data_IF_984921340961
#
_entry.id   IF_984921340961
#
_cell.length_a   1.000
_cell.length_b   1.000
_cell.length_c   1.000
_cell.angle_alpha   90.00
_cell.angle_beta   90.00
_cell.angle_gamma   90.00
#
_symmetry.space_group_name_H-M   'P 1'
#
loop_
_entity.id
_entity.type
_entity.pdbx_description
1 polymer ?
#
# COMPACT_ATOMS: atom_id res chain seq x y z
N UNK A 1 1.80 -40.63 -26.66
CA UNK A 1 2.93 -39.18 -26.44
C UNK A 1 2.78 -39.05 -25.41
N UNK A 2 3.84 -39.03 -24.66
CA UNK A 2 3.90 -38.95 -23.43
C UNK A 2 4.24 -37.05 -23.05
N UNK A 3 3.47 -36.31 -22.27
CA UNK A 3 3.83 -35.18 -22.17
C UNK A 3 5.27 -34.89 -21.47
N UNK A 4 5.44 -33.71 -21.92
CA UNK A 4 7.23 -33.61 -21.82
C UNK A 4 7.21 -33.01 -20.04
N UNK A 5 8.59 -33.04 -19.44
CA UNK A 5 8.13 -33.25 -17.73
C UNK A 5 8.80 -31.49 -18.25
N UNK A 6 8.26 -30.66 -17.86
CA UNK A 6 8.94 -29.41 -17.81
C UNK A 6 9.75 -29.34 -16.15
N UNK A 7 10.94 -29.19 -16.71
CA UNK A 7 11.96 -28.91 -16.18
C UNK A 7 12.11 -27.92 -14.87
N UNK A 8 12.36 -28.64 -13.43
CA UNK A 8 12.03 -28.21 -12.09
C UNK A 8 13.28 -26.72 -11.97
N UNK A 9 14.30 -26.93 -13.27
CA UNK A 9 15.13 -25.73 -12.61
C UNK A 9 15.27 -24.57 -13.10
N UNK A 10 14.12 -24.14 -14.11
CA UNK A 10 13.34 -23.05 -14.47
C UNK A 10 12.88 -21.96 -13.43
N UNK A 11 12.62 -23.01 -12.11
CA UNK A 11 11.71 -22.28 -11.35
C UNK A 11 12.24 -21.54 -10.45
N UNK A 12 13.16 -21.38 -9.65
CA UNK A 12 13.77 -20.89 -8.78
C UNK A 12 14.34 -19.03 -9.24
N UNK A 13 14.32 -19.12 -10.49
CA UNK A 13 15.09 -17.59 -10.90
C UNK A 13 14.46 -16.38 -10.68
N UNK A 14 13.24 -16.43 -10.14
CA UNK A 14 12.23 -15.05 -10.38
C UNK A 14 12.19 -14.99 -9.13
N UNK A 15 12.15 -15.22 -8.31
CA UNK A 15 12.17 -14.79 -6.58
C UNK A 15 13.08 -13.71 -6.27
N UNK A 16 12.92 -13.09 -5.56
CA UNK A 16 13.22 -12.41 -5.12
C UNK A 16 14.37 -11.52 -6.29
N UNK A 17 13.93 -11.06 -7.42
CA UNK A 17 14.16 -10.10 -8.32
C UNK A 17 13.18 -8.92 -9.21
N UNK A 18 13.89 -7.77 -9.75
CA UNK A 18 13.78 -6.71 -9.65
C UNK A 18 14.07 -7.36 -11.38
N UNK A 19 12.56 -7.16 -12.32
CA UNK A 19 12.16 -7.38 -13.92
C UNK A 19 12.91 -5.49 -13.92
N UNK A 20 13.83 -5.15 -15.08
CA UNK A 20 14.05 -3.46 -15.70
C UNK A 20 12.95 -4.08 -16.84
N UNK A 21 11.48 -4.44 -17.00
CA UNK A 21 11.00 -4.69 -18.05
C UNK A 21 9.61 -3.98 -17.79
N UNK A 22 8.42 -4.06 -18.82
CA UNK A 22 7.38 -3.90 -19.16
C UNK A 22 6.64 -4.71 -17.98
N UNK A 23 5.79 -4.72 -17.27
CA UNK A 23 5.56 -5.76 -16.94
C UNK A 23 4.30 -7.00 -17.67
N UNK A 24 3.86 -6.38 -18.88
CA UNK A 24 3.01 -7.75 -19.69
C UNK A 24 4.07 -8.42 -20.48
N UNK A 25 4.77 -7.51 -20.87
CA UNK A 25 6.42 -8.53 -21.79
C UNK A 25 6.81 -9.12 -20.95
N UNK A 26 7.09 -9.03 -19.31
CA UNK A 26 7.75 -9.97 -18.65
C UNK A 26 7.13 -11.14 -17.84
N UNK A 27 5.66 -10.27 -17.77
CA UNK A 27 4.75 -11.26 -16.59
C UNK A 27 5.48 -12.61 -17.12
N UNK A 28 5.46 -13.26 -17.86
CA UNK A 28 5.43 -14.93 -18.48
C UNK A 28 7.16 -15.52 -17.61
N UNK A 29 7.60 -14.74 -17.36
CA UNK A 29 9.19 -15.33 -16.24
C UNK A 29 8.38 -15.92 -15.45
N UNK A 30 7.08 -15.18 -14.67
CA UNK A 30 6.33 -15.78 -13.20
C UNK A 30 5.81 -17.06 -13.62
N UNK A 31 5.66 -18.35 -12.98
CA UNK A 31 4.47 -19.52 -13.38
C UNK A 31 2.79 -19.07 -12.52
N UNK A 32 2.02 -19.36 -13.07
CA UNK A 32 0.84 -19.02 -12.76
C UNK A 32 0.59 -19.82 -11.42
N UNK A 33 0.08 -19.08 -10.51
CA UNK A 33 -0.92 -19.53 -9.12
C UNK A 33 0.23 -19.39 -7.99
N UNK A 34 0.99 -18.81 -8.30
CA UNK A 34 3.02 -18.67 -6.94
C UNK A 34 2.58 -17.66 -6.28
N UNK A 35 2.08 -16.50 -6.39
CA UNK A 35 2.08 -15.75 -5.85
C UNK A 35 0.98 -15.26 -4.18
N UNK A 36 1.56 -15.01 -3.57
CA UNK A 36 0.25 -14.76 -2.20
C UNK A 36 -0.35 -13.51 -2.26
N UNK A 37 0.16 -12.50 -2.86
CA UNK A 37 -0.24 -10.99 -2.53
C UNK A 37 0.51 -10.21 -3.46
N UNK A 38 -0.49 -9.75 -4.31
CA UNK A 38 -0.21 -8.44 -5.53
C UNK A 38 -0.42 -6.65 -4.61
N UNK A 39 0.63 -6.50 -4.19
CA UNK A 39 0.89 -4.70 -3.97
C UNK A 39 0.88 -3.73 -5.52
N UNK A 40 -0.02 -2.86 -6.19
CA UNK A 40 0.41 -2.36 -7.48
C UNK A 40 -0.05 -0.93 -7.01
N UNK A 41 0.96 -0.12 -7.50
CA UNK A 41 0.67 1.84 -7.27
C UNK A 41 0.93 1.81 -8.81
N UNK A 42 0.13 1.63 -9.24
CA UNK A 42 -0.03 1.66 -11.42
C UNK A 42 0.22 3.53 -11.46
N UNK A 43 0.58 3.92 -12.62
CA UNK A 43 0.84 5.48 -13.16
C UNK A 43 -0.86 5.84 -12.78
N UNK A 44 -1.13 6.85 -13.07
CA UNK A 44 -2.40 7.70 -12.23
C UNK A 44 -3.22 8.41 -13.31
N UNK A 45 -2.64 8.55 -14.97
CA UNK A 45 -2.90 9.28 -15.71
C UNK A 45 -2.95 10.75 -15.72
N UNK A 46 -1.98 11.19 -14.19
CA UNK A 46 -2.26 12.65 -14.09
C UNK A 46 -1.49 13.46 -14.89
N UNK A 47 -0.37 13.26 -15.99
CA UNK A 47 1.09 13.30 -17.04
C UNK A 47 2.11 13.58 -15.74
N UNK A 48 2.18 13.40 -14.80
CA UNK A 48 3.44 13.08 -13.99
C UNK A 48 4.64 11.90 -14.50
N UNK A 49 6.00 13.05 -14.55
CA UNK A 49 7.46 12.74 -15.11
C UNK A 49 7.75 11.71 -13.71
N UNK A 50 7.84 10.17 -14.79
CA UNK A 50 8.88 9.31 -14.14
C UNK A 50 10.36 8.92 -14.91
N UNK A 51 10.56 9.68 -15.33
CA UNK A 51 11.47 10.02 -16.66
C UNK A 51 11.42 8.94 -17.65
N UNK A 52 9.97 8.71 -18.05
CA UNK A 52 8.78 8.28 -19.17
C UNK A 52 8.28 8.82 -19.19
N UNK A 53 7.72 8.40 -20.33
CA UNK A 53 6.06 8.84 -20.85
C UNK A 53 4.87 7.86 -19.96
N UNK A 54 5.24 7.34 -19.07
CA UNK A 54 4.27 6.34 -18.67
C UNK A 54 3.07 6.71 -17.76
N UNK A 55 2.90 8.06 -17.90
CA UNK A 55 1.84 8.67 -16.83
C UNK A 55 1.26 9.35 -17.75
N UNK A 56 1.62 9.24 -19.10
CA UNK A 56 0.65 10.26 -19.96
C UNK A 56 -0.16 9.12 -20.72
N UNK A 57 -1.05 9.20 -20.41
CA UNK A 57 -2.23 7.96 -20.62
C UNK A 57 -3.05 8.83 -20.67
N UNK A 58 -4.07 9.14 -22.05
CA UNK A 58 -5.50 9.72 -22.15
C UNK A 58 -6.37 8.73 -21.43
N UNK A 59 -7.37 9.69 -20.88
CA UNK A 59 -8.42 8.98 -19.93
C UNK A 59 -8.94 7.93 -21.01
N UNK A 60 -9.44 7.92 -22.45
CA UNK A 60 -9.86 7.27 -22.76
C UNK A 60 -9.11 5.70 -22.78
N UNK A 61 -7.56 5.95 -23.05
CA UNK A 61 -7.01 4.73 -23.12
C UNK A 61 -6.75 4.54 -21.42
N UNK A 62 -6.72 5.11 -20.72
CA UNK A 62 -6.44 4.48 -19.26
C UNK A 62 -7.40 3.22 -18.57
N UNK A 63 -8.51 2.83 -19.19
CA UNK A 63 -9.66 1.83 -18.43
C UNK A 63 -8.80 0.39 -19.33
N UNK A 64 -8.70 0.96 -20.82
CA UNK A 64 -8.45 -0.51 -21.57
C UNK A 64 -6.69 -1.08 -21.07
N UNK A 65 -5.98 0.31 -20.56
CA UNK A 65 -4.28 -0.24 -19.99
C UNK A 65 -4.47 -0.64 -19.05
N UNK A 66 -5.46 -0.41 -17.96
CA UNK A 66 -5.58 -0.94 -16.58
C UNK A 66 -6.28 -2.30 -16.45
N UNK A 67 -7.04 -2.27 -17.35
CA UNK A 67 -7.44 -4.49 -17.89
C UNK A 67 -6.51 -4.62 -17.88
N UNK A 68 -5.89 -4.68 -19.13
CA UNK A 68 -4.72 -5.13 -19.85
C UNK A 68 -3.44 -5.60 -18.99
N UNK A 69 -3.16 -4.74 -18.52
CA UNK A 69 -1.71 -5.14 -17.04
C UNK A 69 -2.44 -6.12 -16.07
N UNK A 70 -3.64 -5.93 -15.66
CA UNK A 70 -4.31 -6.39 -14.06
C UNK A 70 -5.28 -8.35 -15.16
N UNK A 71 -5.45 -8.35 -16.27
CA UNK A 71 -5.85 -9.60 -16.69
C UNK A 71 -4.18 -10.37 -16.87
N UNK A 72 -3.38 -9.74 -16.95
CA UNK A 72 -1.89 -10.17 -17.30
C UNK A 72 -1.54 -10.63 -15.89
N UNK A 73 -1.08 -10.12 -14.67
CA UNK A 73 -0.82 -10.42 -13.51
C UNK A 73 -1.66 -11.24 -12.77
N UNK A 74 -2.95 -10.90 -13.11
CA UNK A 74 -3.75 -11.98 -12.10
C UNK A 74 -3.45 -13.73 -12.28
N UNK A 75 -3.59 -14.26 -13.46
CA UNK A 75 -3.18 -15.43 -13.31
C UNK A 75 -2.02 -16.22 -12.36
N UNK A 76 -1.13 -15.23 -11.98
CA UNK A 76 0.04 -15.40 -11.34
C UNK A 76 -0.23 -15.11 -9.62
N UNK A 77 -1.48 -14.82 -9.43
CA UNK A 77 -2.35 -15.13 -7.98
C UNK A 77 -2.35 -16.70 -7.71
N UNK A 78 -2.24 -17.19 -6.42
CA UNK A 78 -2.73 -17.81 -5.75
C UNK A 78 -4.46 -18.25 -5.81
N UNK A 79 -5.29 -19.40 -5.92
CA UNK A 79 -6.33 -19.53 -5.75
C UNK A 79 -7.06 -18.72 -4.52
N UNK A 80 -5.93 -18.53 -3.45
CA UNK A 80 -6.49 -17.93 -2.26
C UNK A 80 -5.81 -16.32 -1.92
N UNK A 81 -5.10 -15.94 -3.19
CA UNK A 81 -4.20 -14.83 -3.19
C UNK A 81 -4.78 -13.42 -3.19
N UNK A 82 -4.46 -12.33 -2.98
CA UNK A 82 -5.18 -11.00 -3.14
C UNK A 82 -4.47 -10.00 -3.63
N UNK A 83 -5.23 -8.93 -3.54
CA UNK A 83 -4.47 -7.47 -4.66
C UNK A 83 -4.78 -6.35 -3.70
N UNK A 84 -4.12 -5.74 -3.41
CA UNK A 84 -3.93 -4.34 -3.26
C UNK A 84 -3.47 -3.51 -4.26
N UNK A 85 -4.30 -2.41 -4.58
CA UNK A 85 -4.09 -1.43 -5.59
C UNK A 85 -4.43 0.18 -5.25
N UNK A 86 -3.69 1.12 -5.44
CA UNK A 86 -3.63 2.10 -5.23
C UNK A 86 -4.20 3.14 -5.83
N UNK A 87 -4.87 4.01 -5.85
CA UNK A 87 -5.66 4.89 -7.02
C UNK A 87 -6.21 6.36 -6.81
N UNK A 88 -6.05 6.83 -7.35
CA UNK A 88 -6.59 8.32 -7.09
C UNK A 88 -8.37 7.84 -7.07
N UNK A 89 -9.28 9.05 -6.53
CA UNK A 89 -10.46 9.15 -6.33
C UNK A 89 -11.14 9.56 -7.43
N UNK A 90 -10.78 9.45 -8.33
CA UNK A 90 -10.64 9.72 -9.76
C UNK A 90 -11.15 8.39 -10.49
N UNK A 91 -10.47 7.76 -10.35
CA UNK A 91 -9.81 6.54 -10.92
C UNK A 91 -10.90 5.31 -10.40
N UNK A 92 -10.60 5.32 -9.31
CA UNK A 92 -11.14 4.34 -8.23
C UNK A 92 -13.14 3.45 -8.73
N UNK A 93 -13.56 4.47 -8.78
CA UNK A 93 -14.89 3.61 -9.23
C UNK A 93 -14.89 2.87 -10.15
N UNK A 94 -14.47 3.45 -11.65
CA UNK A 94 -14.26 2.36 -12.87
C UNK A 94 -13.32 1.40 -12.85
N UNK A 95 -12.62 1.23 -11.81
CA UNK A 95 -11.56 -0.12 -11.84
C UNK A 95 -12.12 -0.37 -10.93
N UNK A 96 -12.61 -0.52 -9.81
CA UNK A 96 -13.77 -1.05 -8.67
C UNK A 96 -14.73 -2.01 -9.31
N UNK A 97 -15.49 -1.70 -10.55
CA UNK A 97 -16.54 -1.90 -10.95
C UNK A 97 -15.52 -3.07 -12.29
N UNK A 98 -14.58 -2.71 -12.83
CA UNK A 98 -13.86 -3.72 -13.38
C UNK A 98 -13.25 -4.73 -12.74
N UNK A 99 -12.87 -4.89 -11.40
CA UNK A 99 -11.97 -5.58 -10.97
C UNK A 99 -13.19 -6.64 -9.71
N UNK A 100 -14.49 -6.17 -9.22
CA UNK A 100 -15.40 -6.69 -8.80
C UNK A 100 -16.30 -7.58 -10.11
N UNK A 101 -15.97 -7.86 -11.28
CA UNK A 101 -15.56 -9.14 -12.17
C UNK A 101 -14.79 -10.10 -12.17
N UNK A 102 -13.93 -9.58 -11.48
CA UNK A 102 -12.78 -10.90 -11.56
C UNK A 102 -12.45 -11.57 -10.21
N UNK A 103 -12.54 -10.82 -8.92
CA UNK A 103 -12.51 -10.81 -7.64
C UNK A 103 -13.35 -10.02 -6.34
N UNK A 104 -13.33 -10.84 -6.12
CA UNK A 104 -14.31 -10.22 -4.74
C UNK A 104 -13.73 -9.15 -3.76
N UNK A 105 -14.22 -8.03 -3.89
CA UNK A 105 -13.73 -6.79 -3.15
C UNK A 105 -14.46 -6.85 -1.19
N UNK A 106 -13.00 -6.49 -0.87
CA UNK A 106 -12.89 -6.67 0.58
C UNK A 106 -13.15 -5.65 1.30
N UNK A 107 -12.42 -4.01 0.85
CA UNK A 107 -12.51 -3.05 1.33
C UNK A 107 -12.16 -2.22 0.20
N UNK A 108 -12.65 -0.90 0.67
CA UNK A 108 -12.01 0.08 0.27
C UNK A 108 -11.18 0.69 0.94
N UNK A 109 -10.08 1.12 1.16
CA UNK A 109 -9.25 1.32 2.23
C UNK A 109 -9.17 3.09 1.85
N UNK A 110 -9.08 3.99 2.89
CA UNK A 110 -8.84 5.34 2.29
C UNK A 110 -7.18 5.70 3.29
N UNK A 111 -5.98 6.16 2.52
CA UNK A 111 -4.90 6.41 2.98
C UNK A 111 -5.17 7.93 3.18
N UNK A 112 -5.11 8.53 4.16
CA UNK A 112 -5.18 10.07 4.91
C UNK A 112 -3.73 10.27 4.79
N UNK A 113 -3.16 10.85 4.18
CA UNK A 113 -1.76 11.60 3.66
C UNK A 113 -1.35 12.70 4.28
N UNK A 114 -2.55 13.12 5.10
CA UNK A 114 -2.22 14.07 6.45
C UNK A 114 -1.41 15.85 5.62
N UNK A 115 -1.28 15.70 4.11
CA UNK A 115 -0.91 16.62 3.66
C UNK A 115 -1.99 16.92 2.28
N UNK A 116 -2.40 17.88 1.89
CA UNK A 116 -3.00 18.09 0.94
C UNK A 116 -1.94 18.20 -0.52
N UNK A 117 -2.12 17.79 -1.91
CA UNK A 117 -1.97 17.95 -3.13
C UNK A 117 -1.51 19.48 -2.77
N UNK A 118 -0.40 19.52 -3.77
CA UNK A 118 -0.11 21.10 -3.96
C UNK A 118 -1.08 21.64 -4.78
N UNK A 119 -1.42 22.76 -4.98
CA UNK A 119 -2.39 23.21 -6.12
C UNK A 119 -3.70 23.29 -5.65
N UNK A 120 -4.06 24.41 -5.14
CA UNK A 120 -5.59 24.58 -4.55
C UNK A 120 -6.29 24.72 -5.14
N UNK A 121 -7.44 25.09 -5.55
CA UNK A 121 -8.75 25.06 -6.53
C UNK A 121 -9.86 25.77 -5.39
N UNK A 122 -10.29 26.96 -6.32
CA UNK A 122 -11.00 27.84 -5.21
C UNK A 122 -12.53 27.07 -5.58
N UNK A 123 -12.72 26.01 -6.03
CA UNK A 123 -14.18 24.94 -7.01
C UNK A 123 -14.48 23.96 -6.55
N UNK A 124 -13.10 23.48 -5.92
CA UNK A 124 -13.35 21.94 -5.10
C UNK A 124 -12.39 22.00 -3.93
N UNK A 125 -12.67 20.64 -3.10
CA UNK A 125 -12.21 20.74 -2.02
C UNK A 125 -10.76 20.09 -2.14
N UNK A 126 -9.77 20.17 -1.59
CA UNK A 126 -8.37 19.81 -1.98
C UNK A 126 -8.50 18.59 -1.64
N UNK A 127 -7.61 17.63 -2.26
CA UNK A 127 -7.63 15.84 -1.81
C UNK A 127 -6.78 16.07 -1.08
N UNK A 128 -6.44 15.03 0.11
CA UNK A 128 -5.66 14.78 0.78
C UNK A 128 -5.51 13.16 1.41
N UNK A 129 -6.25 12.41 0.21
CA UNK A 129 -6.17 11.15 0.26
C UNK A 129 -6.00 10.18 -0.75
N UNK A 130 -5.07 8.98 -1.18
CA UNK A 130 -5.16 8.08 -1.81
C UNK A 130 -6.55 7.52 -1.50
N UNK A 131 -7.37 6.27 -2.47
CA UNK A 131 -7.92 5.25 -2.24
C UNK A 131 -7.19 3.47 -2.50
N UNK A 132 -7.43 2.83 -1.48
CA UNK A 132 -6.68 1.50 -1.97
C UNK A 132 -7.73 0.48 -1.62
N UNK A 133 -7.90 0.20 -3.10
CA UNK A 133 -9.01 -1.24 -3.06
C UNK A 133 -7.62 -2.67 -2.46
N UNK A 134 -8.83 -3.30 -1.88
CA UNK A 134 -8.23 -4.47 -1.41
C UNK A 134 -9.08 -5.62 -1.83
N UNK A 135 -8.62 -6.70 -2.53
CA UNK A 135 -9.18 -7.55 -3.26
C UNK A 135 -8.79 -9.06 -2.99
N UNK A 136 -9.35 -9.68 -2.84
CA UNK A 136 -9.56 -11.36 -2.94
C UNK A 136 -9.66 -12.34 -3.75
N UNK A 137 -9.13 -13.25 -4.63
CA UNK A 137 -9.60 -14.33 -5.47
C UNK A 137 -10.62 -14.96 -4.90
N UNK A 138 -10.59 -15.26 -3.50
CA UNK A 138 -11.48 -16.39 -2.58
C UNK A 138 -12.08 -15.92 -1.60
N UNK A 139 -13.34 -16.65 -1.12
CA UNK A 139 -13.58 -15.89 0.69
C UNK A 139 -12.47 -16.94 1.67
N UNK A 140 -11.71 -17.75 1.04
CA UNK A 140 -10.73 -18.44 1.84
C UNK A 140 -9.32 -17.43 1.93
N UNK A 141 -9.34 -16.30 1.18
CA UNK A 141 -8.24 -15.30 1.18
C UNK A 141 -7.45 -15.29 2.54
N UNK A 142 -5.85 -15.37 2.53
CA UNK A 142 -5.35 -14.98 3.93
C UNK A 142 -5.61 -13.66 4.35
N UNK A 143 -5.40 -13.87 6.16
CA UNK A 143 -5.87 -12.58 6.58
C UNK A 143 -5.16 -12.87 7.97
N UNK A 144 -4.30 -12.11 8.12
CA UNK A 144 -3.47 -12.37 9.67
C UNK A 144 -3.96 -10.83 10.73
N UNK A 145 -4.82 -10.66 11.15
CA UNK A 145 -5.64 -9.77 11.99
C UNK A 145 -4.50 -9.62 13.27
N UNK A 146 -4.03 -10.72 13.70
CA UNK A 146 -3.14 -10.41 14.86
C UNK A 146 -1.72 -9.77 14.88
N UNK A 147 -1.53 -10.20 13.31
CA UNK A 147 0.14 -9.42 13.08
C UNK A 147 0.27 -8.02 12.59
N UNK A 148 -1.42 -7.31 12.90
CA UNK A 148 -1.60 -6.09 12.73
C UNK A 148 -2.48 -5.18 13.33
N UNK A 149 -2.89 -6.36 14.23
CA UNK A 149 -3.55 -5.27 15.68
C UNK A 149 -2.95 -3.87 16.36
N UNK A 150 -3.91 -2.87 16.23
CA UNK A 150 -3.70 -1.40 16.91
C UNK A 150 -4.11 -1.47 18.60
N UNK A 151 -3.36 -1.15 19.05
CA UNK A 151 -3.76 -1.18 20.76
C UNK A 151 -4.72 -0.04 20.92
N UNK A 152 -5.74 -0.15 21.96
CA UNK A 152 -6.43 0.49 22.53
C UNK A 152 -6.51 1.76 23.03
N UNK A 153 -6.74 3.05 22.42
CA UNK A 153 -6.39 4.23 23.36
C UNK A 153 -6.40 3.88 24.38
N UNK A 154 -5.79 5.20 25.61
CA UNK A 154 -6.11 4.59 26.96
C UNK A 154 -7.41 5.23 27.35
N UNK A 155 -7.94 6.07 26.61
CA UNK A 155 -9.57 6.60 27.35
C UNK A 155 -10.58 5.16 27.25
N UNK A 156 -10.47 4.71 25.51
CA UNK A 156 -11.46 3.42 25.40
C UNK A 156 -10.80 2.01 26.22
N UNK A 157 -9.80 1.48 26.58
CA UNK A 157 -8.72 0.89 27.33
C UNK A 157 -9.86 0.83 28.74
N UNK A 158 -9.58 2.38 29.25
CA UNK A 158 -10.29 2.81 31.03
C UNK A 158 -11.67 2.65 30.47
N UNK A 159 -12.46 2.75 29.49
CA UNK A 159 -13.85 2.51 29.66
C UNK A 159 -14.48 1.58 29.32
N UNK A 160 -13.53 0.37 28.61
CA UNK A 160 -13.23 -0.77 28.45
C UNK A 160 -13.41 -1.62 29.79
N UNK A 161 -12.40 -1.55 30.58
CA UNK A 161 -12.44 -2.02 31.57
C UNK A 161 -13.14 -1.94 32.69
N UNK A 162 -13.77 -1.01 32.55
CA UNK A 162 -15.54 -0.44 33.48
C UNK A 162 -16.49 -1.13 33.58
N UNK A 163 -16.20 -1.83 32.42
CA UNK A 163 -17.98 -2.55 32.11
C UNK A 163 -17.86 -3.80 31.72
N UNK A 164 -18.88 -4.64 31.45
CA UNK A 164 -18.77 -6.27 31.60
C UNK A 164 -17.46 -7.18 30.68
N UNK A 165 -16.86 -6.39 29.86
CA UNK A 165 -15.66 -6.45 29.06
C UNK A 165 -14.35 -6.92 30.20
N UNK A 166 -14.34 -5.88 31.59
CA UNK A 166 -13.36 -5.90 32.45
C UNK A 166 -12.55 -7.63 32.23
N UNK A 167 -11.47 -7.30 31.98
CA UNK A 167 -10.56 -8.31 32.00
C UNK A 167 -10.58 -9.30 31.10
N UNK A 168 -11.56 -9.21 29.92
CA UNK A 168 -11.33 -9.68 28.20
C UNK A 168 -10.14 -9.46 27.83
N UNK A 169 -9.43 -10.54 27.40
CA UNK A 169 -8.04 -11.22 27.05
C UNK A 169 -7.94 -10.03 25.70
N UNK A 170 -9.00 -9.78 24.51
CA UNK A 170 -8.95 -9.14 23.41
C UNK A 170 -8.80 -7.37 23.77
N UNK A 171 -8.76 -6.74 25.15
CA UNK A 171 -8.53 -5.81 25.40
C UNK A 171 -6.70 -5.24 25.45
N UNK A 172 -6.56 -6.97 25.39
CA UNK A 172 -4.51 -6.90 25.98
C UNK A 172 -4.53 -6.71 24.49
N UNK A 173 -5.18 -8.11 23.31
CA UNK A 173 -4.38 -7.71 22.30
C UNK A 173 -4.87 -6.72 21.14
N UNK A 174 -5.24 -6.01 21.53
CA UNK A 174 -6.25 -4.79 20.62
C UNK A 174 -6.89 -4.82 19.72
N UNK A 175 -6.98 -3.78 18.83
CA UNK A 175 -8.39 -3.92 17.98
C UNK A 175 -8.06 -3.95 16.29
N UNK A 176 -8.78 -4.46 15.77
CA UNK A 176 -8.47 -4.55 13.51
C UNK A 176 -8.51 -3.39 13.58
N UNK A 177 -7.29 -2.26 12.89
CA UNK A 177 -7.04 -1.50 12.39
C UNK A 177 -8.23 -0.53 11.41
N UNK A 178 -8.34 0.10 11.28
CA UNK A 178 -9.35 1.24 10.74
C UNK A 178 -9.24 1.05 8.72
N UNK A 179 -9.86 1.16 8.59
CA UNK A 179 -9.73 0.98 6.90
C UNK A 179 -9.80 2.88 6.32
N UNK A 180 -9.44 3.06 7.58
CA UNK A 180 -8.82 4.82 7.21
C UNK A 180 -7.40 4.85 7.83
N UNK A 181 -6.21 4.99 6.66
CA UNK A 181 -5.18 5.00 7.45
C UNK A 181 -4.74 6.28 7.45
N UNK A 182 -4.24 7.00 8.48
CA UNK A 182 -3.92 8.39 8.86
C UNK A 182 -2.11 8.03 8.67
N UNK A 183 -1.45 8.10 7.55
CA UNK A 183 -0.28 7.85 7.71
C UNK A 183 0.64 8.63 6.63
N UNK A 184 1.35 9.95 7.31
CA UNK A 184 2.23 11.03 6.78
C UNK A 184 2.84 10.54 5.10
N UNK A 185 2.34 11.34 4.35
CA UNK A 185 3.42 10.80 2.96
C UNK A 185 5.08 11.37 3.09
N UNK A 186 5.57 10.85 2.65
CA UNK A 186 7.31 11.13 3.03
C UNK A 186 7.40 12.03 2.37
N UNK A 187 8.00 12.99 2.80
CA UNK A 187 8.49 14.53 2.64
C UNK A 187 9.97 14.72 2.39
N UNK A 188 10.54 15.55 2.16
CA UNK A 188 11.87 15.76 0.97
C UNK A 188 13.06 15.14 2.33
N UNK A 189 12.81 15.67 3.54
CA UNK A 189 14.06 14.97 4.54
C UNK A 189 13.55 13.87 5.35
N UNK A 190 12.70 13.00 4.92
CA UNK A 190 11.95 12.23 5.94
C UNK A 190 13.22 10.68 5.25
N UNK A 191 13.79 10.28 6.09
CA UNK A 191 14.94 8.52 5.90
C UNK A 191 14.50 7.78 5.70
N UNK A 192 13.01 7.60 5.02
CA UNK A 192 13.10 6.12 4.16
C UNK A 192 13.25 6.94 2.91
N UNK A 193 13.00 8.18 2.40
CA UNK A 193 13.21 9.21 1.02
C UNK A 193 14.54 8.62 0.83
N UNK A 194 13.90 7.74 -1.01
CA UNK A 194 14.58 7.97 -1.69
C UNK A 194 14.52 8.55 -2.77
N UNK A 195 14.96 8.76 -4.53
CA UNK A 195 14.59 9.58 -5.03
C UNK A 195 13.71 9.27 -5.73
N UNK A 196 12.57 9.44 -5.56
CA UNK A 196 11.23 8.88 -6.81
C UNK A 196 10.28 9.61 -6.05
N UNK A 197 9.75 10.72 -6.98
CA UNK A 197 8.50 11.46 -6.71
C UNK A 197 6.85 10.52 -5.76
N UNK A 198 6.79 9.55 -5.86
CA UNK A 198 5.43 9.10 -5.57
C UNK A 198 5.88 8.13 -4.50
N UNK A 199 7.20 7.91 -3.72
CA UNK A 199 7.46 6.92 -3.00
C UNK A 199 6.50 6.72 -1.93
N UNK A 200 5.86 5.42 -1.51
CA UNK A 200 4.91 5.02 -1.06
C UNK A 200 5.89 4.94 0.79
N UNK A 201 4.95 5.08 2.18
CA UNK A 201 5.69 4.60 3.38
C UNK A 201 5.96 3.30 3.35
N UNK A 202 6.89 2.91 4.12
CA UNK A 202 7.28 1.16 4.69
C UNK A 202 6.47 1.11 5.32
N UNK A 203 5.89 1.66 6.46
CA UNK A 203 4.67 1.31 6.86
C UNK A 203 3.24 0.75 6.81
N UNK A 204 2.78 1.45 5.36
CA UNK A 204 1.63 1.20 4.81
C UNK A 204 1.83 -0.30 3.97
N UNK A 205 2.56 -0.58 3.44
CA UNK A 205 3.24 -1.76 2.32
C UNK A 205 3.85 -2.65 3.59
N UNK A 206 4.08 -2.48 5.14
CA UNK A 206 4.15 -3.60 5.34
C UNK A 206 3.22 -3.87 6.36
N UNK A 207 2.09 -3.10 6.84
CA UNK A 207 1.00 -3.47 6.95
C UNK A 207 0.13 -4.27 6.20
N UNK A 208 0.03 -3.92 4.86
CA UNK A 208 -0.38 -4.89 3.88
C UNK A 208 0.14 -6.36 3.72
N UNK A 209 1.53 -6.18 3.56
CA UNK A 209 2.37 -7.86 3.64
C UNK A 209 1.93 -8.80 5.12
N UNK A 210 2.30 -7.57 6.20
CA UNK A 210 1.35 -8.47 7.41
C UNK A 210 0.09 -8.87 7.44
N UNK A 211 -1.19 -8.40 7.05
CA UNK A 211 -2.27 -8.70 6.83
C UNK A 211 -2.00 -9.96 6.11
N UNK A 212 -1.76 -9.69 4.65
CA UNK A 212 -2.15 -10.67 3.99
C UNK A 212 -1.21 -11.17 3.21
N UNK A 213 -0.26 -11.14 3.32
CA UNK A 213 1.01 -12.28 2.28
C UNK A 213 1.65 -13.35 3.51
N UNK A 214 1.60 -14.47 3.65
CA UNK A 214 1.71 -15.53 5.06
C UNK A 214 2.95 -15.13 4.98
N UNK A 215 3.75 -15.68 5.93
CA UNK A 215 5.84 -15.77 6.58
C UNK A 215 5.84 -16.82 5.18
N UNK A 216 7.12 -16.22 4.63
CA UNK A 216 8.01 -16.98 3.13
C UNK A 216 7.35 -17.38 2.32
N UNK A 217 5.78 -16.22 2.32
CA UNK A 217 4.75 -16.01 0.52
C UNK A 217 5.84 -14.72 -0.28
N UNK A 218 5.31 -14.93 -1.27
CA UNK A 218 5.52 -14.21 -2.68
C UNK A 218 4.91 -12.89 -3.14
N UNK A 219 5.30 -12.10 -2.87
CA UNK A 219 4.73 -10.43 -2.91
C UNK A 219 5.05 -10.43 -4.94
N UNK A 220 4.25 -10.11 -5.16
CA UNK A 220 4.11 -9.26 -7.06
C UNK A 220 3.98 -7.66 -6.50
N UNK A 221 4.98 -6.96 -6.98
CA UNK A 221 4.76 -5.33 -7.56
C UNK A 221 4.56 -5.46 -9.36
N UNK A 222 3.40 -4.83 -9.43
CA UNK A 222 3.99 -4.58 -11.14
C UNK A 222 4.72 -3.43 -11.27
N UNK A 223 4.77 -2.33 -10.55
CA UNK A 223 5.07 -1.29 -10.81
C UNK A 223 6.21 -0.68 -9.57
N UNK A 224 6.81 -1.69 -9.45
CA UNK A 224 8.02 -1.12 -8.41
C UNK A 224 8.51 0.56 -7.94
N UNK A 225 8.70 1.34 -8.89
CA UNK A 225 9.21 2.70 -8.47
C UNK A 225 10.34 2.53 -7.60
N UNK A 226 9.75 3.54 -6.60
CA UNK A 226 11.13 3.09 -5.45
C UNK A 226 12.21 1.78 -4.61
N UNK A 227 10.83 0.86 -4.88
CA UNK A 227 11.20 -0.44 -4.51
C UNK A 227 10.98 -0.72 -2.88
N UNK A 228 9.77 0.23 -2.68
CA UNK A 228 9.36 0.17 -0.85
C UNK A 228 9.00 -1.24 -0.80
N UNK A 229 7.94 -2.05 -1.96
CA UNK A 229 7.19 -3.39 -1.63
C UNK A 229 8.44 -4.62 -1.38
N UNK A 230 9.83 -4.06 -2.46
CA UNK A 230 10.87 -4.97 -1.95
C UNK A 230 11.32 -5.28 -0.47
N UNK A 231 11.57 -4.00 -0.39
CA UNK A 231 12.03 -3.57 1.32
C UNK A 231 11.68 -3.60 2.19
N UNK A 232 10.19 -3.61 2.31
CA UNK A 232 9.07 -4.23 3.29
C UNK A 232 9.11 -5.40 3.57
N UNK A 233 8.62 -5.73 1.91
CA UNK A 233 9.07 -7.87 1.91
C UNK A 233 10.05 -8.60 2.47
N UNK A 234 10.91 -8.19 2.08
CA UNK A 234 12.48 -8.43 3.19
C UNK A 234 12.56 -8.00 4.37
N UNK A 235 12.19 -6.88 4.83
CA UNK A 235 11.51 -7.09 6.12
C UNK A 235 10.98 -7.87 7.19
N UNK A 236 10.09 -8.30 6.70
CA UNK A 236 8.64 -9.15 7.49
C UNK A 236 8.93 -10.36 6.67
N UNK A 237 10.04 -11.30 6.00
CA UNK A 237 10.36 -12.34 5.90
C UNK A 237 9.54 -12.94 4.99
N UNK A 238 9.39 -12.44 3.53
CA UNK A 238 8.92 -12.84 2.93
C UNK A 238 9.48 -12.43 1.19
N UNK A 239 9.19 -13.29 0.14
CA UNK A 239 9.50 -12.83 -0.94
C UNK A 239 9.18 -11.93 -2.09
N UNK A 240 9.88 -11.31 -2.81
CA UNK A 240 9.30 -10.43 -3.37
C UNK A 240 9.45 -10.96 -5.37
N UNK A 241 9.04 -10.41 -6.02
CA UNK A 241 8.85 -10.31 -7.66
C UNK A 241 8.99 -8.83 -7.97
N UNK A 242 8.94 -8.45 -8.82
CA UNK A 242 8.49 -7.03 -9.45
C UNK A 242 8.79 -6.68 -10.33
N UNK A 243 8.29 -5.78 -11.47
CA UNK A 243 8.67 -4.57 -12.53
C UNK A 243 9.06 -3.70 -12.33
N UNK A 244 10.18 -3.05 -13.12
CA UNK A 244 9.87 -1.29 -13.22
C UNK A 244 10.36 -1.30 -14.61
N UNK A 245 9.87 -0.29 -15.17
CA UNK A 245 10.04 -0.20 -16.43
C UNK A 245 11.41 1.21 -16.57
N UNK A 246 11.54 2.14 -15.63
CA UNK A 246 12.93 3.02 -15.82
C UNK A 246 14.15 2.09 -15.69
N UNK A 247 15.21 2.01 -15.70
CA UNK A 247 16.22 1.51 -15.56
C UNK A 247 17.13 2.53 -14.08
N UNK A 248 16.86 3.99 -14.31
CA UNK A 248 17.44 4.42 -12.78
C UNK A 248 16.46 3.82 -11.62
N UNK A 249 15.15 3.70 -11.95
CA UNK A 249 14.48 3.38 -10.47
C UNK A 249 14.84 1.97 -10.26
N UNK A 250 15.29 1.41 -11.50
CA UNK A 250 15.94 -0.13 -10.94
C UNK A 250 16.99 -0.07 -10.43
N UNK A 251 17.99 0.62 -10.55
CA UNK A 251 19.27 0.82 -9.35
C UNK A 251 19.08 1.44 -8.86
N UNK A 252 18.01 2.13 -8.37
CA UNK A 252 17.61 2.80 -7.13
C UNK A 252 17.25 1.66 -6.44
N UNK A 253 16.28 0.72 -6.58
CA UNK A 253 15.99 -0.38 -5.87
C UNK A 253 16.97 -1.75 -5.89
N UNK A 254 17.99 -1.25 -6.15
CA UNK A 254 19.27 -2.33 -6.13
C UNK A 254 20.19 -1.81 -4.96
N UNK A 255 20.15 -0.13 -5.30
CA UNK A 255 20.99 0.02 -4.06
C UNK A 255 20.45 0.37 -2.75
N UNK A 256 18.91 0.59 -2.47
CA UNK A 256 18.12 0.47 -0.91
C UNK A 256 17.99 -1.07 -0.52
N UNK A 257 18.10 -2.10 -1.59
CA UNK A 257 18.13 -3.47 -0.98
C UNK A 257 19.67 -3.63 -0.30
N UNK A 258 20.34 -3.23 -0.80
CA UNK A 258 21.67 -3.41 -0.65
C UNK A 258 21.91 -2.64 0.88
N UNK A 259 21.51 -1.36 1.03
CA UNK A 259 21.77 -0.92 2.16
C UNK A 259 21.04 -1.45 3.51
N UNK A 260 19.72 -1.36 3.14
CA UNK A 260 18.98 -2.68 4.24
C UNK A 260 19.41 -3.75 4.34
N UNK A 261 20.23 -4.05 3.76
CA UNK A 261 20.93 -5.52 3.91
C UNK A 261 22.13 -5.19 5.19
N UNK A 262 23.27 -3.99 4.77
CA UNK A 262 23.80 -3.53 5.92
C UNK A 262 23.55 -3.11 7.41
N UNK A 263 22.43 -2.48 7.11
CA UNK A 263 21.93 -2.20 8.57
C UNK A 263 21.11 -2.95 9.06
N UNK A 264 20.78 -4.29 8.91
CA UNK A 264 20.19 -5.01 9.49
C UNK A 264 21.36 -6.27 10.07
N UNK A 265 22.33 -6.29 9.25
CA UNK A 265 23.43 -7.40 9.65
C UNK A 265 24.36 -6.29 10.89
N UNK A 266 24.34 -5.20 10.58
CA UNK A 266 24.80 -4.49 11.95
C UNK A 266 23.88 -4.37 13.25
N UNK A 267 22.77 -4.92 13.23
CA UNK A 267 21.32 -4.90 14.22
C UNK A 267 21.69 -5.74 15.49
N UNK A 268 22.00 -7.43 14.69
CA UNK A 268 22.22 -8.29 15.68
C UNK A 268 22.87 -7.86 16.81
N UNK A 269 23.78 -6.98 16.68
CA UNK A 269 24.74 -6.48 18.31
C UNK A 269 24.45 -5.71 18.67
N UNK A 270 23.25 -4.94 18.88
CA UNK A 270 22.73 -4.17 20.04
C UNK A 270 21.47 -3.56 20.25
N UNK A 271 20.83 -4.62 21.27
CA UNK A 271 19.28 -4.13 22.32
C UNK A 271 18.22 -3.74 21.83
N UNK A 272 16.91 -4.53 22.46
CA UNK A 272 15.89 -3.64 22.48
C UNK A 272 16.12 -2.39 22.79
N UNK A 273 15.70 -1.39 22.36
CA UNK A 273 14.96 -0.25 22.65
C UNK A 273 13.83 -0.29 21.89
N UNK A 274 12.49 0.14 23.73
CA UNK A 274 10.86 0.53 22.23
C UNK A 274 10.69 1.49 21.55
N UNK A 275 10.11 1.14 20.23
CA UNK A 275 9.43 2.46 19.85
C UNK A 275 9.15 3.74 20.20
N UNK A 276 9.47 4.92 19.86
CA UNK A 276 8.97 6.02 20.83
C UNK A 276 7.74 6.29 20.43
N UNK A 277 6.70 6.41 21.43
CA UNK A 277 5.21 6.38 21.60
C UNK A 277 4.90 7.45 20.62
N UNK A 278 3.85 6.57 19.98
CA UNK A 278 2.82 8.15 19.11
C UNK A 278 2.41 8.79 20.13
N UNK A 279 2.52 10.07 19.78
CA UNK A 279 2.82 11.83 20.56
C UNK A 279 1.18 11.69 20.94
N UNK A 280 0.53 11.74 21.89
CA UNK A 280 -1.14 11.17 22.04
C UNK A 280 -1.65 13.41 22.42
N UNK A 281 -0.78 14.48 22.23
CA UNK A 281 -0.76 15.31 22.54
C UNK A 281 -1.04 16.67 21.22
N UNK A 282 -2.10 16.20 20.56
CA UNK A 282 -2.42 17.70 19.53
C UNK A 282 -4.29 17.51 19.72
N UNK A 283 -4.61 17.92 20.93
CA UNK A 283 -5.61 18.78 21.61
C UNK A 283 -5.80 19.41 22.63
N UNK A 284 -6.50 20.73 22.65
CA UNK A 284 -7.29 21.38 23.49
C UNK A 284 -6.40 22.55 23.90
N UNK A 285 -6.78 23.97 23.69
CA UNK A 285 -5.68 25.05 24.43
C UNK A 285 -6.43 26.45 22.73
N UNK A 286 -7.36 26.48 22.82
CA UNK A 286 -7.77 28.13 21.91
C UNK A 286 -8.92 28.36 22.96
N UNK A 287 -8.86 29.03 23.91
CA UNK A 287 -10.38 29.75 24.23
C UNK A 287 -10.43 31.21 23.67
N UNK A 288 -11.11 30.93 22.34
CA UNK A 288 -11.05 32.32 21.94
C UNK A 288 -12.71 32.82 22.35
N UNK A 289 -12.27 34.18 23.10
CA UNK A 289 -13.13 34.95 23.91
C UNK A 289 -14.26 35.21 22.15
N UNK A 290 -15.42 34.97 22.56
CA UNK A 290 -16.45 35.46 21.90
C UNK A 290 -16.68 37.07 21.76
N UNK A 291 -16.50 37.87 20.55
CA UNK A 291 -17.28 38.60 20.28
C UNK A 291 -18.19 38.81 19.82
N UNK A 292 -19.41 38.87 19.92
CA UNK A 292 -21.32 39.34 19.53
C UNK A 292 -20.67 40.04 17.70
N UNK A 293 -20.66 39.82 16.57
CA UNK A 293 -21.15 41.11 15.44
C UNK A 293 -22.19 40.50 14.87
N UNK A 294 -23.19 41.34 15.47
CA UNK A 294 -24.40 41.43 14.99
C UNK A 294 -24.19 41.64 13.16
N UNK A 295 -24.99 40.64 12.60
CA UNK A 295 -25.65 40.73 10.98
C UNK A 295 -27.13 41.65 10.64
N UNK A 296 -26.77 42.26 9.85
CA UNK A 296 -28.48 43.28 9.31
C UNK A 296 -28.64 41.99 8.38
N UNK A 297 -30.23 42.04 8.65
CA UNK A 297 -31.35 41.25 7.74
C UNK A 297 -31.16 41.77 6.49
N UNK A 298 -31.12 41.69 5.66
CA UNK A 298 -31.66 41.51 4.45
C UNK A 298 -32.33 40.19 3.37
N UNK A 299 -34.14 40.20 3.18
CA UNK A 299 -34.68 39.56 2.68
C UNK A 299 -34.18 39.45 1.16
N UNK A 300 -34.52 38.26 0.39
CA UNK A 300 -34.78 37.85 -0.78
C UNK A 300 -35.46 38.99 -1.41
N UNK A 301 -35.88 38.72 -3.32
CA UNK A 301 -36.98 37.92 -3.89
C UNK A 301 -35.94 36.78 -4.15
#
# INVERSE_FOLDING_TARGET
MKPASLNASSAAGWRNRIFCDDVVAGIDRIPDGVVDLIIADPPYGLGKDYGNASDQIDAADYLPWMTHWIDAVLPKLKPNGSLYIFLTWRNAPEIFVMLKQRMIMINEIIWDRRVPSMGGSTRRFSSVHDTVGFFAKAKNYHFDLDAIRVPYDAPTKKARSRSIFAGAKWLEMGCNPKDVWSVSRLHREHSERADHPTQKPLEIIERMLKASCPPAGVVLDPFMGSGTTAVAARRCGRDYVGFELNPDYCALIERRLSQDRLSNSGADATNSSPDPALDPDFDSGSTATTSAATFPDSSCP
#
